data_IF_982117322509
#
_entry.id   IF_982117322509
#
_cell.length_a   1.000
_cell.length_b   1.000
_cell.length_c   1.000
_cell.angle_alpha   90.00
_cell.angle_beta   90.00
_cell.angle_gamma   90.00
#
_symmetry.space_group_name_H-M   'P 1'
#
loop_
_entity.id
_entity.type
_entity.pdbx_description
1 polymer ?
#
# COMPACT_ATOMS: atom_id res chain seq x y z
N UNK A 1 -27.33 56.81 68.96
CA UNK A 1 -26.65 55.94 68.87
C UNK A 1 -26.74 54.83 67.86
N UNK A 2 -25.38 54.92 67.64
CA UNK A 2 -25.28 54.95 65.67
C UNK A 2 -25.39 53.69 64.79
N UNK A 3 -26.55 54.22 63.97
CA UNK A 3 -26.50 53.04 62.99
C UNK A 3 -25.54 53.03 61.87
N UNK A 4 -24.70 52.43 61.76
CA UNK A 4 -23.58 52.19 60.45
C UNK A 4 -24.45 51.35 59.20
N UNK A 5 -24.61 52.24 58.21
CA UNK A 5 -25.08 52.02 57.06
C UNK A 5 -24.28 51.18 56.46
N UNK A 6 -24.08 50.01 56.37
CA UNK A 6 -23.51 49.36 54.95
C UNK A 6 -24.02 49.38 53.85
N UNK A 7 -23.14 50.38 52.72
CA UNK A 7 -23.54 50.13 51.47
C UNK A 7 -22.76 48.89 50.81
N UNK A 8 -23.88 48.62 50.51
CA UNK A 8 -23.39 47.04 49.64
C UNK A 8 -23.38 47.51 47.92
N UNK A 9 -22.43 47.85 47.44
CA UNK A 9 -22.43 48.22 45.72
C UNK A 9 -22.45 47.22 45.68
N UNK A 10 -23.28 46.47 44.22
CA UNK A 10 -23.46 45.56 43.68
C UNK A 10 -22.80 46.19 42.26
N UNK A 11 -21.41 45.61 42.18
CA UNK A 11 -20.59 45.17 41.02
C UNK A 11 -21.13 44.66 39.74
N UNK A 12 -21.89 44.85 39.09
CA UNK A 12 -22.51 44.46 37.34
C UNK A 12 -21.44 44.57 36.94
N UNK A 13 -20.59 42.90 36.77
CA UNK A 13 -19.93 42.61 35.65
C UNK A 13 -21.06 42.40 34.43
N UNK A 14 -20.86 43.33 33.57
CA UNK A 14 -21.57 43.27 31.87
C UNK A 14 -20.95 41.93 31.59
N UNK A 15 -20.92 40.48 31.25
CA UNK A 15 -20.12 40.01 30.40
C UNK A 15 -20.78 40.00 29.17
N UNK A 16 -20.12 40.39 28.43
CA UNK A 16 -20.03 41.14 26.86
C UNK A 16 -19.62 39.89 26.53
N UNK A 17 -20.62 38.84 25.58
CA UNK A 17 -20.37 37.95 24.64
C UNK A 17 -19.63 38.71 23.75
N UNK A 18 -18.57 38.51 22.85
CA UNK A 18 -18.19 39.00 22.06
C UNK A 18 -18.08 37.35 21.03
N UNK A 19 -19.32 37.63 20.33
CA UNK A 19 -19.77 36.61 19.40
C UNK A 19 -18.70 37.43 18.41
N UNK A 20 -17.98 36.76 18.07
CA UNK A 20 -16.89 36.59 16.52
C UNK A 20 -18.08 36.21 15.17
N UNK A 21 -18.46 37.03 15.21
CA UNK A 21 -18.74 36.90 13.59
C UNK A 21 -17.95 36.52 12.92
N UNK A 22 -17.85 35.10 12.86
CA UNK A 22 -17.08 34.45 11.64
C UNK A 22 -17.95 35.39 10.61
N UNK A 23 -17.35 36.49 9.73
CA UNK A 23 -18.40 36.88 8.45
C UNK A 23 -18.03 35.33 7.50
N UNK A 24 -19.51 35.12 7.22
CA UNK A 24 -19.51 33.71 6.19
C UNK A 24 -18.24 34.17 5.12
N UNK A 25 -17.46 33.07 4.50
CA UNK A 25 -16.90 33.20 3.81
C UNK A 25 -17.55 33.35 2.46
N UNK A 26 -17.47 34.46 1.91
CA UNK A 26 -17.91 34.92 0.59
C UNK A 26 -17.60 34.52 -0.58
N UNK A 27 -18.10 33.37 -1.22
CA UNK A 27 -17.10 32.54 -2.31
C UNK A 27 -17.73 33.66 -3.61
N UNK A 28 -17.96 35.00 -3.71
CA UNK A 28 -18.88 35.77 -4.48
C UNK A 28 -17.80 36.78 -4.91
N UNK A 29 -16.71 36.63 -4.40
CA UNK A 29 -15.69 38.01 -4.31
C UNK A 29 -14.72 37.59 -5.08
N UNK A 30 -14.49 38.08 -5.82
CA UNK A 30 -13.17 37.69 -7.25
C UNK A 30 -12.31 37.45 -6.41
N UNK A 31 -11.59 36.50 -5.96
CA UNK A 31 -10.23 36.26 -5.83
C UNK A 31 -9.21 36.76 -6.54
N UNK A 32 -8.87 38.22 -6.31
CA UNK A 32 -7.89 39.03 -7.31
C UNK A 32 -6.37 38.69 -7.53
N UNK A 33 -6.20 37.53 -6.69
CA UNK A 33 -4.81 36.40 -7.02
C UNK A 33 -4.72 35.02 -7.59
N UNK A 34 -5.72 35.49 -8.87
CA UNK A 34 -5.70 34.72 -10.04
C UNK A 34 -4.70 35.33 -11.43
N UNK A 35 -3.17 34.70 -11.66
CA UNK A 35 -1.93 35.31 -12.50
C UNK A 35 -2.84 35.34 -13.58
N UNK A 36 -2.49 36.53 -14.13
CA UNK A 36 -3.49 37.04 -15.24
C UNK A 36 -3.17 35.97 -16.40
N UNK A 37 -2.83 34.99 -16.52
CA UNK A 37 -2.54 34.07 -17.36
C UNK A 37 -3.08 32.48 -17.38
N UNK A 38 -4.04 32.75 -16.03
CA UNK A 38 -4.49 31.69 -15.92
C UNK A 38 -5.93 31.61 -16.31
N UNK A 39 -6.90 30.72 -17.56
CA UNK A 39 -8.05 31.01 -18.00
C UNK A 39 -8.71 30.67 -16.69
N UNK A 40 -9.83 31.21 -16.59
CA UNK A 40 -11.11 30.45 -15.57
C UNK A 40 -11.67 29.56 -15.65
N UNK A 41 -11.19 28.30 -16.69
CA UNK A 41 -11.97 27.49 -16.60
C UNK A 41 -11.48 26.67 -15.71
N UNK A 42 -11.91 25.48 -14.91
CA UNK A 42 -11.44 24.99 -13.77
C UNK A 42 -11.19 23.72 -14.48
N UNK A 43 -9.34 24.38 -14.36
CA UNK A 43 -8.67 23.08 -14.59
C UNK A 43 -8.41 22.12 -13.30
N UNK A 44 -8.36 21.19 -13.82
CA UNK A 44 -8.54 20.04 -12.95
C UNK A 44 -6.69 20.46 -11.91
N UNK A 45 -6.87 20.40 -10.92
CA UNK A 45 -5.54 20.51 -10.63
C UNK A 45 -4.63 19.37 -10.79
N UNK A 46 -3.26 20.08 -11.22
CA UNK A 46 -2.33 18.62 -12.16
C UNK A 46 -1.26 19.18 -10.85
N UNK A 47 -0.30 17.65 -10.47
CA UNK A 47 0.46 17.73 -10.33
C UNK A 47 1.06 16.87 -11.06
N UNK A 48 2.36 17.51 -11.10
CA UNK A 48 3.71 16.56 -11.61
C UNK A 48 4.76 15.88 -10.50
N UNK A 49 4.85 14.53 -10.94
CA UNK A 49 5.47 13.86 -10.14
C UNK A 49 6.67 13.66 -11.34
N UNK A 50 7.93 14.05 -10.78
CA UNK A 50 9.81 13.71 -11.43
C UNK A 50 10.03 12.80 -10.41
N UNK A 51 9.76 11.76 -11.01
CA UNK A 51 10.39 10.60 -10.24
C UNK A 51 12.00 10.21 -11.21
N UNK A 52 13.21 9.62 -9.93
CA UNK A 52 14.21 9.07 -10.82
C UNK A 52 13.95 8.05 -11.49
N UNK A 53 14.13 7.55 -12.37
CA UNK A 53 14.54 5.93 -12.56
C UNK A 53 15.75 4.95 -11.96
N UNK A 54 15.57 5.50 -10.88
CA UNK A 54 17.52 4.68 -10.19
C UNK A 54 17.56 3.36 -10.55
N UNK A 55 18.07 2.33 -10.54
CA UNK A 55 18.51 1.11 -10.81
C UNK A 55 18.16 0.72 -8.93
N UNK A 56 18.54 1.21 -7.80
CA UNK A 56 18.35 1.17 -7.08
C UNK A 56 16.56 0.65 -6.84
N UNK A 57 15.87 1.50 -7.28
CA UNK A 57 14.61 1.03 -7.67
C UNK A 57 13.88 -0.25 -7.66
N UNK A 58 14.98 -0.89 -8.80
CA UNK A 58 14.73 -2.45 -9.50
C UNK A 58 15.21 -3.55 -8.39
N UNK A 59 15.99 -3.05 -6.76
CA UNK A 59 15.97 -4.16 -5.64
C UNK A 59 14.70 -4.32 -4.92
N UNK A 60 15.03 -5.52 -4.26
CA UNK A 60 14.07 -5.89 -3.07
C UNK A 60 13.72 -4.85 -2.36
N UNK A 61 12.22 -4.69 -2.32
CA UNK A 61 11.88 -3.97 -0.94
C UNK A 61 12.29 -4.36 -0.03
N UNK A 62 11.68 -5.19 0.29
CA UNK A 62 12.50 -5.67 1.50
C UNK A 62 13.73 -6.53 1.66
N UNK A 63 14.88 -6.05 2.73
CA UNK A 63 16.11 -6.05 2.42
C UNK A 63 17.04 -7.10 3.04
N UNK A 64 16.06 -7.73 3.70
CA UNK A 64 16.13 -8.94 5.27
C UNK A 64 17.22 -8.68 6.23
N UNK A 65 17.13 -7.18 6.22
CA UNK A 65 18.03 -6.63 7.39
C UNK A 65 17.41 -5.66 8.22
N UNK A 66 16.02 -5.65 8.13
CA UNK A 66 15.05 -4.75 9.14
C UNK A 66 14.56 -5.42 10.23
N UNK A 67 14.18 -4.96 11.43
CA UNK A 67 13.41 -5.19 12.22
C UNK A 67 12.13 -5.00 11.72
N UNK A 68 11.08 -5.79 11.31
CA UNK A 68 9.96 -5.42 10.88
C UNK A 68 8.65 -5.35 11.71
N UNK A 69 9.08 -5.78 12.76
CA UNK A 69 7.75 -5.93 13.61
C UNK A 69 7.82 -4.75 15.10
N UNK A 70 9.25 -4.20 15.10
CA UNK A 70 9.95 -3.24 16.43
C UNK A 70 9.93 -4.02 17.60
N UNK A 71 10.78 -5.28 17.28
CA UNK A 71 11.13 -6.44 18.28
C UNK A 71 12.12 -6.15 19.33
N UNK A 72 13.29 -5.40 18.40
CA UNK A 72 14.43 -5.53 18.44
C UNK A 72 15.58 -6.38 17.63
N UNK A 73 14.42 -7.44 17.12
CA UNK A 73 15.28 -8.39 16.49
C UNK A 73 14.97 -8.05 15.19
N UNK A 74 16.15 -7.94 14.17
CA UNK A 74 16.44 -8.02 12.76
C UNK A 74 15.90 -9.22 11.86
N UNK A 75 15.12 -8.95 11.11
CA UNK A 75 14.41 -10.20 10.46
C UNK A 75 15.23 -10.43 9.15
N UNK A 76 16.34 -11.80 8.67
CA UNK A 76 16.96 -12.15 7.64
C UNK A 76 16.69 -13.17 7.19
N UNK A 77 15.28 -13.24 6.97
CA UNK A 77 14.81 -14.25 5.84
C UNK A 77 12.79 -13.92 6.02
N UNK A 78 11.74 -14.44 5.39
CA UNK A 78 10.75 -14.33 5.39
C UNK A 78 10.22 -14.87 7.17
N UNK A 79 9.73 -13.48 7.42
CA UNK A 79 8.66 -13.29 8.73
C UNK A 79 6.94 -13.75 8.30
N UNK A 80 6.95 -14.98 8.63
CA UNK A 80 5.31 -15.42 8.27
C UNK A 80 4.55 -14.21 9.15
N UNK A 81 4.51 -14.05 10.10
CA UNK A 81 3.69 -13.32 10.68
C UNK A 81 3.62 -11.82 10.38
N UNK A 82 4.57 -11.48 9.76
CA UNK A 82 4.03 -10.34 9.11
C UNK A 82 3.51 -10.04 7.96
N UNK A 83 2.60 -9.00 7.35
CA UNK A 83 1.83 -9.14 6.31
C UNK A 83 2.86 -8.15 5.51
N UNK A 84 3.39 -8.72 4.28
CA UNK A 84 4.49 -8.18 3.31
C UNK A 84 3.21 -7.46 2.46
N UNK A 85 3.58 -5.92 1.73
CA UNK A 85 2.94 -5.30 1.41
C UNK A 85 3.57 -5.46 -0.38
N UNK A 86 2.41 -5.56 -1.07
CA UNK A 86 2.68 -6.01 -2.68
C UNK A 86 1.53 -6.18 -3.78
N UNK A 87 1.79 -6.73 -5.05
CA UNK A 87 0.73 -6.90 -5.99
C UNK A 87 0.03 -8.24 -5.45
N UNK A 88 0.32 -8.97 -4.67
CA UNK A 88 -0.20 -10.02 -4.00
C UNK A 88 -1.32 -9.64 -2.99
N UNK A 89 -2.30 -10.15 -2.51
CA UNK A 89 -3.01 -9.86 -1.69
C UNK A 89 -2.46 -11.36 -0.10
N UNK A 90 -1.71 -11.00 0.85
CA UNK A 90 -1.08 -11.50 1.59
C UNK A 90 -2.05 -12.50 2.63
N UNK A 91 -3.56 -12.45 2.33
CA UNK A 91 -4.57 -13.36 3.06
C UNK A 91 -5.05 -14.62 1.28
N UNK A 92 -3.93 -14.45 0.70
CA UNK A 92 -5.14 -15.77 -0.05
C UNK A 92 -3.53 -16.25 -1.07
N UNK A 93 -4.02 -17.64 -1.38
CA UNK A 93 -3.58 -18.72 -2.28
C UNK A 93 -3.45 -17.98 -3.49
N UNK A 94 -2.66 -18.76 -3.93
CA UNK A 94 -2.63 -18.54 -5.75
C UNK A 94 -1.87 -19.66 -6.55
N UNK A 95 -2.57 -19.53 -7.52
CA UNK A 95 -2.33 -20.89 -8.81
C UNK A 95 -1.42 -20.28 -9.84
N UNK A 96 -0.31 -21.04 -9.94
CA UNK A 96 0.54 -20.59 -11.01
C UNK A 96 -0.59 -21.24 -12.40
N UNK A 97 -0.35 -20.63 -13.42
CA UNK A 97 -0.98 -21.12 -14.70
C UNK A 97 -0.41 -20.31 -15.69
N UNK A 98 -0.38 -20.40 -17.24
CA UNK A 98 -0.07 -19.90 -18.25
C UNK A 98 0.97 -18.86 -18.27
N UNK A 99 2.11 -18.56 -17.32
CA UNK A 99 2.73 -17.64 -16.88
C UNK A 99 2.05 -16.57 -16.03
N UNK A 100 0.65 -16.87 -15.19
CA UNK A 100 0.34 -15.94 -14.42
C UNK A 100 -0.44 -16.62 -12.91
N UNK A 101 0.47 -15.79 -11.87
CA UNK A 101 -0.34 -15.95 -10.43
C UNK A 101 -1.78 -15.63 -10.77
N UNK A 102 -2.99 -16.85 -10.80
CA UNK A 102 -4.07 -16.27 -10.31
C UNK A 102 -4.85 -16.82 -8.90
N UNK A 103 -5.42 -15.58 -8.33
CA UNK A 103 -5.97 -16.15 -6.67
C UNK A 103 -6.95 -17.03 -6.99
N UNK A 104 -6.35 -17.94 -6.18
CA UNK A 104 -7.82 -19.37 -5.80
C UNK A 104 -8.64 -19.35 -4.46
N UNK A 105 -7.88 -19.43 -3.43
CA UNK A 105 -8.48 -19.35 -2.21
C UNK A 105 -7.95 -18.45 -1.30
N UNK A 106 -8.52 -18.25 -0.22
CA UNK A 106 -8.13 -17.35 0.94
C UNK A 106 -7.17 -18.92 1.79
N UNK A 107 -6.03 -17.94 2.42
CA UNK A 107 -5.09 -18.60 2.96
C UNK A 107 -5.54 -18.93 4.17
N UNK A 108 -4.96 -20.09 5.29
CA UNK A 108 -5.11 -20.68 6.21
C UNK A 108 -4.47 -19.75 7.44
N UNK A 109 -5.41 -19.57 7.99
CA UNK A 109 -4.68 -18.57 9.10
C UNK A 109 -4.48 -19.63 9.99
N UNK A 110 -3.20 -19.80 10.70
CA UNK A 110 -2.84 -21.08 11.44
C UNK A 110 -3.03 -19.75 12.89
N UNK A 111 -2.72 -20.65 14.10
CA UNK A 111 -2.65 -20.30 16.22
C UNK A 111 -1.97 -19.32 16.00
N UNK A 112 -0.88 -19.06 15.34
CA UNK A 112 0.47 -18.49 15.28
C UNK A 112 0.31 -17.24 14.78
N UNK A 113 -0.86 -17.29 13.94
CA UNK A 113 -1.17 -15.74 12.90
C UNK A 113 -0.36 -16.12 11.77
N UNK A 114 0.19 -17.28 11.14
CA UNK A 114 0.62 -17.30 10.23
C UNK A 114 -0.43 -17.49 8.99
N UNK A 115 -0.34 -17.02 8.05
CA UNK A 115 -1.27 -17.17 6.72
C UNK A 115 -0.26 -18.44 5.68
N UNK A 116 -0.87 -19.67 5.20
CA UNK A 116 -0.77 -20.59 5.52
C UNK A 116 -1.35 -21.25 4.17
N UNK A 117 -0.57 -21.56 2.40
CA UNK A 117 -1.47 -22.33 1.18
C UNK A 117 -0.74 -23.57 1.23
N UNK A 118 -1.58 -24.79 1.51
CA UNK A 118 -0.79 -26.25 1.33
C UNK A 118 -1.03 -26.46 -0.25
N UNK A 119 -0.19 -27.60 -0.25
CA UNK A 119 -0.66 -28.20 -1.68
C UNK A 119 0.33 -28.03 -3.03
N UNK A 120 -0.49 -27.51 -3.75
CA UNK A 120 0.20 -26.94 -5.23
C UNK A 120 0.06 -25.15 -5.30
N UNK A 121 -0.53 -24.54 -4.29
CA UNK A 121 -0.47 -23.26 -4.12
C UNK A 121 0.72 -22.13 -3.29
N UNK A 122 0.16 -21.08 -4.16
CA UNK A 122 1.59 -19.85 -3.40
C UNK A 122 1.18 -19.17 -2.57
N UNK A 123 1.32 -18.81 -1.56
CA UNK A 123 1.38 -17.52 -0.32
C UNK A 123 1.73 -16.61 -1.14
N UNK A 124 0.05 -15.66 -1.01
CA UNK A 124 0.25 -14.02 -1.78
C UNK A 124 1.19 -13.24 -0.51
N UNK A 125 1.86 -13.87 0.32
CA UNK A 125 2.14 -13.09 1.65
C UNK A 125 3.73 -13.54 1.17
N UNK A 126 3.77 -14.87 0.92
CA UNK A 126 5.63 -15.21 0.31
C UNK A 126 5.64 -14.66 -0.82
N UNK A 127 5.05 -14.35 -1.83
CA UNK A 127 5.07 -14.09 -3.27
C UNK A 127 5.02 -12.44 -2.92
N UNK A 128 4.75 -11.83 -2.20
CA UNK A 128 5.17 -9.86 -2.37
C UNK A 128 6.40 -10.18 -1.34
N UNK A 129 6.94 -11.33 -0.05
CA UNK A 129 8.23 -11.01 -0.07
C UNK A 129 9.55 -11.33 -1.44
N UNK A 130 9.31 -12.32 -1.35
CA UNK A 130 10.19 -12.62 -2.80
C UNK A 130 10.47 -12.15 -3.86
N UNK A 131 9.27 -11.19 -3.88
CA UNK A 131 9.30 -10.78 -5.57
C UNK A 131 9.28 -9.70 -5.82
N UNK A 132 8.61 -8.60 -4.59
CA UNK A 132 8.36 -7.04 -4.87
C UNK A 132 9.56 -6.21 -4.90
N UNK A 133 9.74 -5.41 -6.06
CA UNK A 133 10.66 -4.58 -6.08
C UNK A 133 9.84 -3.21 -5.54
N UNK A 134 11.06 -2.06 -5.24
CA UNK A 134 10.73 -0.50 -4.92
C UNK A 134 9.85 -0.26 -5.97
N UNK A 135 10.17 -0.25 -6.76
CA UNK A 135 9.69 0.46 -8.38
C UNK A 135 8.14 -0.38 -7.90
N UNK A 136 7.87 -1.87 -7.88
CA UNK A 136 6.11 -1.89 -8.02
C UNK A 136 5.75 -1.57 -6.64
N UNK A 137 6.15 -1.45 -5.40
CA UNK A 137 5.54 -0.52 -4.54
C UNK A 137 5.15 0.55 -5.13
N UNK A 138 5.95 1.53 -4.68
CA UNK A 138 5.70 2.70 -5.74
C UNK A 138 4.88 3.16 -7.00
N UNK A 139 5.01 1.85 -8.01
CA UNK A 139 3.60 1.88 -8.70
C UNK A 139 1.87 1.72 -8.16
N UNK A 140 2.19 0.91 -7.66
CA UNK A 140 1.34 0.40 -6.59
C UNK A 140 0.34 0.89 -6.04
N UNK A 141 0.95 2.32 -5.44
CA UNK A 141 0.91 3.13 -4.33
C UNK A 141 0.51 4.49 -5.52
N UNK A 142 0.79 4.66 -6.30
CA UNK A 142 0.76 5.74 -7.31
C UNK A 142 -0.38 5.88 -8.35
N UNK A 143 -0.62 4.14 -8.68
CA UNK A 143 -1.92 4.08 -10.08
C UNK A 143 -2.45 2.44 -9.54
N UNK A 144 -1.77 2.06 -8.83
CA UNK A 144 -2.60 0.45 -8.89
C UNK A 144 -1.58 -0.45 -9.28
N UNK A 145 -0.50 -0.45 -9.85
CA UNK A 145 0.49 -1.20 -10.98
C UNK A 145 0.76 -1.27 -11.65
N UNK A 146 2.05 -1.56 -12.58
CA UNK A 146 1.68 -1.35 -13.81
C UNK A 146 1.01 -2.72 -14.54
N UNK A 147 0.39 -2.46 -15.37
CA UNK A 147 -0.64 -3.15 -16.24
C UNK A 147 -0.10 -3.61 -17.69
N UNK A 148 -0.36 -5.13 -17.85
CA UNK A 148 0.70 -5.49 -18.77
C UNK A 148 -1.20 -6.05 -19.57
N UNK A 149 -1.91 -6.31 -18.85
CA UNK A 149 -3.55 -6.43 -19.30
C UNK A 149 -4.71 -5.42 -18.63
N UNK A 150 -4.97 -4.76 -19.20
CA UNK A 150 -6.37 -4.57 -18.65
C UNK A 150 -7.50 -4.83 -19.58
N UNK A 151 -8.60 -5.27 -19.65
CA UNK A 151 -9.60 -5.51 -20.09
C UNK A 151 -10.82 -4.91 -19.87
N UNK A 152 -11.04 -4.69 -18.06
CA UNK A 152 -12.11 -4.08 -17.74
C UNK A 152 -12.50 -2.75 -18.22
N UNK A 153 -13.58 -3.22 -18.17
CA UNK A 153 -14.73 -1.87 -19.09
C UNK A 153 -15.72 -1.02 -18.09
N UNK A 154 -15.75 -0.04 -17.72
CA UNK A 154 -16.27 0.41 -16.81
C UNK A 154 -17.48 1.30 -17.51
N UNK A 155 -18.54 1.27 -16.64
CA UNK A 155 -19.87 2.12 -17.49
C UNK A 155 -20.06 3.00 -16.29
N UNK A 156 -20.05 4.27 -16.83
CA UNK A 156 -20.22 5.31 -16.20
C UNK A 156 -21.66 5.26 -15.80
N UNK A 157 -22.46 6.43 -15.00
CA UNK A 157 -23.19 6.96 -14.92
C UNK A 157 -23.97 8.09 -14.17
N UNK A 158 -23.81 9.68 -14.59
CA UNK A 158 -23.55 10.81 -13.63
C UNK A 158 -22.41 10.52 -12.75
N UNK A 159 -21.25 10.29 -13.37
CA UNK A 159 -19.73 10.48 -12.64
C UNK A 159 -19.10 9.08 -11.58
N UNK A 160 -19.99 8.37 -11.24
CA UNK A 160 -20.07 7.07 -10.62
C UNK A 160 -20.01 6.12 -11.37
N UNK A 161 -18.80 4.96 -11.26
CA UNK A 161 -18.71 3.93 -11.85
C UNK A 161 -19.86 2.89 -11.27
N UNK A 162 -20.73 2.65 -12.45
CA UNK A 162 -22.33 1.52 -11.75
C UNK A 162 -22.00 -0.07 -12.35
N UNK A 163 -20.91 -0.18 -12.82
CA UNK A 163 -20.98 -1.52 -13.76
C UNK A 163 -19.15 -1.66 -14.17
N UNK A 164 -19.02 -2.30 -13.80
CA UNK A 164 -17.48 -3.17 -14.41
C UNK A 164 -17.44 -4.51 -15.09
N UNK A 165 -17.41 -4.92 -16.32
CA UNK A 165 -17.08 -6.02 -17.12
C UNK A 165 -16.41 -6.35 -17.73
N UNK A 166 -16.17 -7.45 -18.06
CA UNK A 166 -15.12 -7.83 -18.44
C UNK A 166 -13.54 -7.84 -17.80
N UNK A 167 -13.69 -8.10 -16.55
CA UNK A 167 -12.64 -7.38 -15.74
C UNK A 167 -11.08 -8.45 -15.31
N UNK A 168 -10.32 -8.30 -16.61
CA UNK A 168 -9.23 -9.29 -16.26
C UNK A 168 -8.17 -7.93 -15.63
N UNK A 169 -7.28 -7.88 -14.75
CA UNK A 169 -6.70 -6.68 -15.19
C UNK A 169 -5.28 -7.79 -14.46
N UNK A 170 -3.79 -8.01 -14.96
CA UNK A 170 -2.73 -8.38 -14.94
C UNK A 170 -1.93 -7.35 -14.37
N UNK A 171 -1.07 -7.74 -13.48
CA UNK A 171 -0.25 -6.89 -13.00
C UNK A 171 1.32 -7.49 -13.41
N UNK A 172 2.00 -6.26 -13.90
CA UNK A 172 3.55 -7.13 -13.72
C UNK A 172 4.24 -6.32 -13.41
N UNK A 173 5.31 -7.14 -12.95
CA UNK A 173 6.34 -7.18 -11.93
C UNK A 173 7.38 -5.81 -13.02
N UNK A 174 8.35 -5.11 -12.63
CA UNK A 174 9.48 -4.60 -13.16
C UNK A 174 10.24 -5.92 -13.32
N UNK A 175 10.67 -5.09 -14.65
CA UNK A 175 11.89 -5.60 -15.04
C UNK A 175 13.11 -5.71 -14.07
N UNK A 176 13.94 -6.67 -13.43
CA UNK A 176 15.02 -6.85 -13.14
C UNK A 176 16.12 -6.22 -14.31
N UNK A 177 16.55 -5.40 -13.28
CA UNK A 177 17.96 -4.91 -13.99
C UNK A 177 19.31 -5.95 -14.53
N UNK A 178 19.94 -5.70 -15.05
CA UNK A 178 21.10 -6.96 -15.50
C UNK A 178 21.78 -7.39 -14.42
N UNK A 179 21.97 -6.63 -13.41
CA UNK A 179 22.28 -7.55 -12.45
C UNK A 179 21.30 -8.22 -11.02
N UNK A 180 21.46 -9.78 -11.80
CA UNK A 180 20.11 -10.62 -10.60
C UNK A 180 20.86 -10.46 -9.26
N UNK A 181 21.88 -10.01 -9.10
CA UNK A 181 22.51 -10.79 -7.70
C UNK A 181 21.85 -9.46 -7.17
N UNK A 182 21.81 -8.15 -7.26
CA UNK A 182 20.85 -7.55 -6.82
C UNK A 182 19.20 -7.88 -5.80
N UNK A 183 19.00 -9.17 -6.57
CA UNK A 183 17.71 -10.01 -6.17
C UNK A 183 17.56 -10.96 -5.74
N UNK A 184 18.70 -11.52 -4.84
CA UNK A 184 18.62 -12.58 -3.67
C UNK A 184 17.48 -12.82 -2.90
N UNK A 185 17.24 -13.56 -2.70
CA UNK A 185 16.37 -13.98 -1.48
C UNK A 185 16.23 -15.47 -0.82
N UNK A 186 17.03 -15.24 0.94
CA UNK A 186 17.10 -16.38 1.27
C UNK A 186 16.31 -16.58 2.22
N UNK A 187 15.33 -17.86 2.35
CA UNK A 187 14.44 -18.67 3.30
C UNK A 187 15.54 -19.52 4.51
N UNK A 188 15.15 -19.20 5.13
CA UNK A 188 16.11 -20.37 6.43
C UNK A 188 15.07 -21.53 7.30
N UNK A 189 13.49 -20.99 6.61
CA UNK A 189 12.34 -21.92 7.47
C UNK A 189 12.47 -23.35 6.91
N UNK A 190 12.09 -24.08 7.62
CA UNK A 190 11.79 -25.86 6.87
C UNK A 190 10.65 -26.24 6.28
N UNK A 191 9.47 -24.57 6.90
CA UNK A 191 8.16 -24.80 6.49
C UNK A 191 8.28 -24.33 4.78
N UNK A 192 9.02 -24.24 4.38
CA UNK A 192 8.70 -23.48 2.72
C UNK A 192 6.87 -24.05 1.99
N UNK A 193 6.93 -25.65 2.16
CA UNK A 193 5.96 -26.26 1.78
C UNK A 193 4.43 -25.79 2.40
N UNK A 194 4.22 -24.91 3.16
CA UNK A 194 3.46 -23.99 3.64
C UNK A 194 3.18 -22.80 2.80
N UNK A 195 3.94 -22.52 2.27
CA UNK A 195 3.80 -21.18 1.17
C UNK A 195 4.14 -21.05 -0.07
N UNK A 196 4.27 -22.09 -0.53
CA UNK A 196 4.95 -22.37 -2.02
C UNK A 196 4.80 -24.24 -2.38
N UNK A 197 4.26 -24.40 -3.98
CA UNK A 197 4.51 -25.74 -4.18
C UNK A 197 5.94 -26.63 -4.25
N UNK A 198 6.58 -25.98 -3.83
CA UNK A 198 7.96 -26.33 -3.23
C UNK A 198 8.33 -27.25 -1.78
N UNK A 199 9.29 -28.45 -1.81
CA UNK A 199 9.32 -28.97 -0.25
C UNK A 199 10.99 -28.81 -0.46
N UNK A 200 11.59 -28.67 0.46
CA UNK A 200 13.38 -29.17 0.83
C UNK A 200 13.95 -29.74 0.23
N UNK A 201 13.06 -31.21 0.33
CA UNK A 201 13.62 -32.69 -0.54
C UNK A 201 13.74 -32.10 -2.25
N UNK A 202 12.63 -31.37 -2.36
CA UNK A 202 12.73 -30.97 -3.84
C UNK A 202 13.61 -29.74 -4.74
N UNK A 203 14.26 -28.50 -3.73
CA UNK A 203 14.84 -28.01 -3.86
C UNK A 203 16.38 -28.07 -3.62
N UNK A 204 16.62 -29.29 -2.70
CA UNK A 204 17.71 -29.75 -2.81
C UNK A 204 18.26 -30.58 -4.08
N UNK A 205 17.77 -30.96 -4.49
CA UNK A 205 17.84 -31.88 -5.73
C UNK A 205 18.07 -31.03 -6.99
N UNK A 206 17.47 -30.05 -7.37
CA UNK A 206 17.61 -28.68 -8.05
C UNK A 206 18.83 -28.03 -8.03
N UNK A 207 19.72 -27.88 -6.69
CA UNK A 207 20.95 -27.57 -6.26
C UNK A 207 22.12 -28.80 -7.31
N UNK A 208 21.73 -30.12 -7.47
CA UNK A 208 22.66 -30.72 -7.73
C UNK A 208 22.88 -31.42 -9.30
N UNK A 209 21.60 -30.81 -10.35
CA UNK A 209 21.72 -30.47 -11.40
C UNK A 209 22.24 -29.81 -12.43
N UNK A 210 22.75 -28.11 -11.19
CA UNK A 210 23.35 -27.21 -11.67
C UNK A 210 24.36 -27.06 -11.60
N UNK A 211 25.35 -28.17 -10.88
CA UNK A 211 26.66 -29.06 -11.04
C UNK A 211 27.15 -29.38 -12.42
#
# INVERSE_FOLDING_TARGET
>A
MNSIKRFTAALFIAAGSVTAWALPYDVSLPRNAVPPNVVSTPNKPMMMLATSKDHTLFGPIYNDFEDLEGDGTIETTFKPTFKYYGYFDAVKCYTYDSGVFVPSSMATLTGDKRYTCGGSLWSGNFLNWATMTRMDVVRKMLYGGKRSTDTATATVTAGQVTAVTNSKTILERAGLSQDAHSFVKFYAGTDIADYTPFTVSSLTKKKQRCQ
#
